data_IF_958445645726
#
_entry.id   IF_958445645726
#
_cell.length_a   1.000
_cell.length_b   1.000
_cell.length_c   1.000
_cell.angle_alpha   90.00
_cell.angle_beta   90.00
_cell.angle_gamma   90.00
#
_symmetry.space_group_name_H-M   'P 1'
#
loop_
_entity.id
_entity.type
_entity.pdbx_description
1 polymer ?
#
# COMPACT_ATOMS: atom_id res chain seq x y z
N UNK A 1 -39.08 9.93 9.87
CA UNK A 1 -38.74 9.63 8.53
C UNK A 1 -38.03 8.41 8.02
N UNK A 2 -37.44 8.53 7.08
CA UNK A 2 -35.91 7.56 7.34
C UNK A 2 -35.05 7.76 7.35
N UNK A 3 -34.52 9.41 7.55
CA UNK A 3 -33.35 10.24 8.71
C UNK A 3 -33.04 9.35 9.79
N UNK A 4 -34.16 9.20 10.70
CA UNK A 4 -34.56 8.94 11.82
C UNK A 4 -33.71 7.55 12.11
N UNK A 5 -33.54 6.55 11.02
CA UNK A 5 -33.66 5.23 10.98
C UNK A 5 -32.35 5.22 10.21
N UNK A 6 -31.36 6.02 9.42
CA UNK A 6 -30.42 5.48 8.70
C UNK A 6 -29.22 6.64 9.84
N UNK A 7 -27.97 5.35 9.54
CA UNK A 7 -26.63 5.78 9.84
C UNK A 7 -26.17 6.12 8.51
N UNK A 8 -24.96 7.69 8.73
CA UNK A 8 -24.52 7.38 7.85
C UNK A 8 -23.18 7.67 8.21
N UNK A 9 -22.22 6.45 7.45
CA UNK A 9 -20.75 6.46 7.54
C UNK A 9 -19.91 6.80 6.58
N UNK A 10 -18.98 7.87 6.88
CA UNK A 10 -18.40 8.51 5.89
C UNK A 10 -16.92 8.56 5.83
N UNK A 11 -16.09 7.81 4.83
CA UNK A 11 -15.16 7.15 4.99
C UNK A 11 -14.19 6.95 3.86
N UNK A 12 -12.83 6.98 3.95
CA UNK A 12 -12.21 6.76 2.34
C UNK A 12 -10.93 5.37 2.95
N UNK A 13 -10.24 4.89 1.86
CA UNK A 13 -9.63 4.21 1.70
C UNK A 13 -7.97 4.76 2.28
N UNK A 14 -7.73 5.50 1.81
CA UNK A 14 -6.80 6.13 2.64
C UNK A 14 -6.33 7.45 2.15
N UNK A 15 -5.44 8.52 2.55
CA UNK A 15 -5.34 10.06 2.45
C UNK A 15 -4.07 9.81 1.29
N UNK A 16 -3.44 11.16 1.13
CA UNK A 16 -2.79 11.37 -0.09
C UNK A 16 -1.01 11.99 0.53
N UNK A 17 0.20 11.69 -0.29
CA UNK A 17 1.09 12.14 -0.08
C UNK A 17 1.68 12.64 -1.19
N UNK A 18 2.45 13.93 -1.24
CA UNK A 18 2.84 14.84 -2.25
C UNK A 18 4.38 14.20 -2.53
N UNK A 19 3.96 13.87 -4.01
CA UNK A 19 5.02 13.41 -5.05
C UNK A 19 6.16 14.96 -5.75
N UNK A 20 7.07 14.63 -6.05
CA UNK A 20 8.19 15.57 -6.59
C UNK A 20 9.18 14.88 -7.98
N UNK A 21 9.36 13.64 -7.27
CA UNK A 21 10.26 12.69 -7.78
C UNK A 21 9.65 11.26 -8.25
N UNK A 22 10.06 11.01 -9.13
CA UNK A 22 9.47 9.37 -9.49
C UNK A 22 11.19 8.32 -9.78
N UNK A 23 10.53 6.92 -9.20
CA UNK A 23 11.73 6.14 -9.05
C UNK A 23 11.37 4.97 -10.09
N UNK A 24 11.86 4.44 -10.99
CA UNK A 24 12.22 3.94 -12.20
C UNK A 24 12.73 2.30 -11.96
N UNK A 25 11.91 1.63 -10.64
CA UNK A 25 12.82 0.13 -10.66
C UNK A 25 12.81 -0.73 -11.81
N UNK A 26 12.06 -0.68 -13.02
CA UNK A 26 12.41 -1.56 -14.13
C UNK A 26 13.54 -1.34 -14.59
N UNK A 27 13.26 0.08 -14.45
CA UNK A 27 14.72 0.91 -15.29
C UNK A 27 16.79 0.22 -14.41
N UNK A 28 15.96 0.36 -13.16
CA UNK A 28 17.25 -0.31 -12.30
C UNK A 28 17.28 -1.61 -12.64
N UNK A 29 16.55 -2.95 -13.05
CA UNK A 29 16.38 -4.09 -13.24
C UNK A 29 16.76 -4.20 -14.51
N UNK A 30 16.49 -3.72 -15.93
CA UNK A 30 17.08 -3.38 -17.09
C UNK A 30 18.41 -3.15 -16.75
N UNK A 31 19.11 -2.34 -16.92
CA UNK A 31 20.24 -2.06 -16.37
C UNK A 31 21.29 -2.63 -15.51
N UNK A 32 20.50 -3.72 -15.12
CA UNK A 32 21.43 -4.91 -13.88
C UNK A 32 21.27 -5.96 -14.88
N UNK A 33 20.59 -6.10 -16.54
CA UNK A 33 20.65 -7.49 -16.98
C UNK A 33 19.41 -8.50 -16.34
N UNK A 34 18.31 -8.06 -15.84
CA UNK A 34 17.40 -8.76 -15.25
C UNK A 34 15.86 -8.56 -16.44
N UNK A 35 15.74 -7.28 -17.25
CA UNK A 35 14.40 -7.08 -18.00
C UNK A 35 15.59 -6.99 -19.55
N UNK A 36 14.43 -7.06 -20.52
CA UNK A 36 14.44 -6.66 -21.95
C UNK A 36 13.09 -6.18 -22.23
N UNK A 37 13.71 -4.60 -22.52
CA UNK A 37 12.56 -3.87 -23.34
C UNK A 37 12.99 -3.73 -24.51
N UNK A 38 11.47 -3.64 -24.90
CA UNK A 38 11.10 -2.72 -26.28
C UNK A 38 10.17 -1.26 -26.46
N UNK A 39 11.12 0.40 -26.62
CA UNK A 39 10.62 0.97 -25.92
C UNK A 39 10.71 1.20 -24.43
N UNK A 40 9.10 1.83 -24.00
CA UNK A 40 9.37 1.34 -22.64
C UNK A 40 8.73 0.23 -21.85
N UNK A 41 8.55 -0.89 -22.72
CA UNK A 41 7.71 -2.29 -22.26
C UNK A 41 8.79 -3.39 -22.08
N UNK A 42 8.38 -3.76 -21.07
CA UNK A 42 9.16 -5.71 -20.77
C UNK A 42 9.00 -6.68 -22.06
N UNK A 43 9.84 -6.58 -22.36
CA UNK A 43 9.30 -8.08 -23.35
C UNK A 43 9.92 -9.30 -22.61
N UNK A 44 10.73 -9.29 -22.21
CA UNK A 44 11.23 -10.68 -21.42
C UNK A 44 12.17 -10.25 -19.73
N UNK A 45 11.65 -10.46 -18.76
CA UNK A 45 12.89 -10.44 -17.70
C UNK A 45 12.87 -11.92 -16.58
N UNK A 46 13.76 -12.07 -15.88
CA UNK A 46 14.13 -12.44 -14.97
C UNK A 46 13.37 -12.47 -13.71
N UNK A 47 13.16 -10.78 -13.57
CA UNK A 47 12.99 -9.99 -12.30
C UNK A 47 11.78 -8.71 -12.95
N UNK A 48 11.11 -8.45 -11.75
CA UNK A 48 10.26 -7.24 -12.72
C UNK A 48 9.19 -6.46 -11.34
N UNK A 49 9.76 -5.56 -11.27
CA UNK A 49 8.80 -4.54 -10.51
C UNK A 49 7.26 -4.14 -10.78
N UNK A 50 6.21 -4.06 -10.04
CA UNK A 50 4.84 -3.70 -10.06
C UNK A 50 4.50 -2.55 -8.97
N UNK A 51 4.52 -1.11 -9.58
CA UNK A 51 4.43 0.22 -8.42
C UNK A 51 3.51 0.26 -8.39
N UNK A 52 2.67 0.42 -7.05
CA UNK A 52 1.88 1.24 -6.90
C UNK A 52 1.49 2.44 -5.90
N UNK A 53 1.83 3.52 -6.06
CA UNK A 53 2.38 4.96 -5.89
C UNK A 53 3.79 4.52 -5.01
N UNK A 54 3.47 5.07 -3.35
CA UNK A 54 4.78 4.85 -2.88
C UNK A 54 5.06 3.63 -2.43
N UNK A 55 4.57 3.04 -2.62
CA UNK A 55 5.32 1.04 -2.53
C UNK A 55 5.49 0.31 -3.89
N UNK A 56 6.64 -0.59 -4.01
CA UNK A 56 6.44 -1.72 -5.29
C UNK A 56 6.84 -2.98 -4.59
N UNK A 57 6.11 -4.02 -5.35
CA UNK A 57 6.47 -5.14 -5.12
C UNK A 57 7.46 -6.03 -6.62
N UNK A 58 8.73 -6.38 -6.10
CA UNK A 58 9.71 -6.83 -6.90
C UNK A 58 9.23 -8.69 -7.37
N UNK A 59 9.46 -8.98 -8.15
CA UNK A 59 8.81 -10.40 -8.33
C UNK A 59 10.17 -11.12 -9.16
N UNK A 60 10.78 -12.21 -8.73
CA UNK A 60 11.25 -12.80 -9.29
C UNK A 60 10.55 -13.89 -10.08
N UNK A 61 10.28 -13.87 -11.67
CA UNK A 61 9.87 -14.83 -12.63
C UNK A 61 10.44 -16.16 -12.53
N UNK A 62 11.89 -16.32 -12.48
CA UNK A 62 12.62 -17.78 -12.92
C UNK A 62 12.63 -18.12 -11.27
N UNK A 63 11.60 -19.24 -10.81
CA UNK A 63 11.65 -19.46 -9.25
C UNK A 63 12.76 -20.66 -8.89
N UNK A 64 13.96 -21.06 -10.13
CA UNK A 64 14.87 -21.72 -9.85
C UNK A 64 15.98 -20.58 -9.55
N UNK A 65 16.21 -19.06 -9.67
CA UNK A 65 16.88 -18.30 -9.66
C UNK A 65 16.29 -17.26 -8.17
N UNK A 66 15.58 -17.80 -7.60
CA UNK A 66 14.93 -16.65 -6.89
C UNK A 66 15.99 -16.68 -4.99
N UNK A 67 16.15 -18.21 -4.84
CA UNK A 67 17.23 -18.08 -3.76
C UNK A 67 18.64 -17.14 -3.62
N UNK A 68 19.16 -17.23 -5.57
CA UNK A 68 20.11 -16.31 -5.60
C UNK A 68 20.22 -15.26 -5.94
N UNK A 69 18.85 -14.52 -5.89
CA UNK A 69 18.62 -13.56 -6.59
C UNK A 69 18.14 -12.54 -5.29
N UNK A 70 17.13 -12.56 -4.50
CA UNK A 70 16.96 -11.98 -3.78
C UNK A 70 17.57 -11.47 -2.65
N UNK A 71 18.89 -11.82 -2.47
CA UNK A 71 19.76 -10.87 -1.24
C UNK A 71 20.24 -10.22 -2.60
N UNK A 72 20.93 -10.16 -3.95
CA UNK A 72 21.52 -8.99 -4.78
C UNK A 72 20.55 -7.89 -5.23
N UNK A 73 19.15 -8.27 -4.92
CA UNK A 73 18.05 -7.83 -5.25
C UNK A 73 17.88 -6.67 -4.30
N UNK A 74 18.09 -6.85 -2.93
CA UNK A 74 17.86 -6.09 -1.77
C UNK A 74 18.42 -5.44 -1.73
N UNK A 75 20.35 -5.49 -1.98
CA UNK A 75 21.40 -5.08 -2.11
C UNK A 75 21.08 -3.58 -2.94
N UNK A 76 20.54 -4.20 -4.44
CA UNK A 76 20.65 -3.48 -6.04
C UNK A 76 19.77 -2.44 -5.61
N UNK A 77 18.22 -2.56 -4.46
CA UNK A 77 17.47 -1.59 -4.46
C UNK A 77 17.92 -0.59 -2.97
N UNK A 78 18.37 -1.17 -2.35
CA UNK A 78 18.74 0.01 -1.10
C UNK A 78 19.89 1.17 -1.63
N UNK A 79 20.76 0.34 -2.53
CA UNK A 79 21.81 1.35 -3.27
C UNK A 79 20.62 2.27 -3.94
N UNK A 80 19.52 1.89 -4.18
CA UNK A 80 18.77 2.89 -5.77
C UNK A 80 18.32 4.31 -4.88
N UNK A 81 18.52 5.18 -5.71
CA UNK A 81 18.20 6.69 -5.18
C UNK A 81 16.44 6.61 -5.15
N UNK A 82 15.86 7.26 -3.85
CA UNK A 82 14.61 7.49 -3.80
C UNK A 82 13.98 5.95 -2.95
N UNK A 83 14.65 5.19 -2.73
CA UNK A 83 14.30 3.85 -2.09
C UNK A 83 14.42 4.18 -0.07
N UNK A 84 13.54 4.19 0.29
CA UNK A 84 13.57 4.39 2.08
C UNK A 84 14.15 2.92 2.48
N UNK A 85 13.44 2.24 2.38
CA UNK A 85 13.52 0.43 2.77
C UNK A 85 12.66 -0.64 1.58
N UNK A 86 13.68 -1.27 1.61
CA UNK A 86 13.29 -2.95 0.69
C UNK A 86 13.34 -3.85 2.50
N UNK A 87 12.16 -4.22 2.03
CA UNK A 87 11.76 -5.68 2.75
C UNK A 87 11.27 -6.73 1.83
N UNK A 88 12.09 -8.23 2.87
CA UNK A 88 11.64 -9.63 2.06
C UNK A 88 10.26 -9.50 2.12
N UNK A 89 9.67 -10.05 0.92
CA UNK A 89 8.71 -10.69 0.62
C UNK A 89 7.94 -11.56 1.99
N UNK A 90 8.85 -12.48 2.38
CA UNK A 90 8.46 -13.13 3.77
C UNK A 90 8.14 -12.14 5.12
N UNK A 91 8.73 -11.02 4.83
CA UNK A 91 8.58 -10.04 6.19
C UNK A 91 6.87 -9.62 5.80
N UNK A 92 6.16 -9.96 4.82
CA UNK A 92 4.72 -9.50 4.45
C UNK A 92 3.72 -9.57 5.55
N UNK A 93 4.28 -10.34 6.68
CA UNK A 93 3.23 -10.26 8.24
C UNK A 93 3.56 -9.40 9.06
N UNK A 94 4.44 -8.81 9.18
CA UNK A 94 4.80 -7.37 9.78
C UNK A 94 4.41 -6.48 9.51
N UNK A 95 3.30 -6.39 7.97
CA UNK A 95 3.23 -5.26 7.19
C UNK A 95 1.18 -6.00 7.19
N UNK A 96 0.70 -6.66 8.14
CA UNK A 96 -0.21 -7.15 7.60
C UNK A 96 -0.96 -8.02 6.49
N UNK A 97 0.42 -7.95 5.92
CA UNK A 97 0.44 -8.84 4.97
C UNK A 97 0.46 -10.58 3.94
N UNK A 98 0.43 -11.67 3.43
CA UNK A 98 0.85 -12.80 3.71
C UNK A 98 2.03 -12.52 3.05
N UNK A 99 2.35 -13.77 3.10
CA UNK A 99 3.82 -13.79 2.55
C UNK A 99 3.78 -14.54 0.94
N UNK A 100 4.57 -14.50 0.35
CA UNK A 100 5.24 -15.20 -1.24
C UNK A 100 4.32 -16.60 -1.52
N UNK A 101 4.56 -17.24 -0.41
CA UNK A 101 4.02 -19.02 -0.51
C UNK A 101 2.48 -19.11 0.00
N UNK A 102 2.12 -18.06 0.59
CA UNK A 102 0.62 -17.80 0.88
C UNK A 102 -0.22 -17.19 -0.08
N UNK A 103 0.55 -16.23 -0.71
CA UNK A 103 -0.11 -15.40 -1.89
C UNK A 103 0.50 -15.15 -2.75
N UNK A 104 0.20 -15.60 -4.38
CA UNK A 104 1.08 -15.84 -5.54
C UNK A 104 1.09 -13.84 -5.77
N UNK A 105 0.49 -13.13 -5.66
CA UNK A 105 0.10 -11.57 -5.23
C UNK A 105 1.19 -11.24 -4.82
N UNK A 106 2.02 -11.58 -3.76
CA UNK A 106 3.15 -11.00 -3.29
C UNK A 106 3.83 -10.94 -3.62
N UNK A 107 4.95 -9.67 -3.47
CA UNK A 107 6.52 -9.75 -4.49
C UNK A 107 7.29 -10.51 -3.28
N UNK A 108 8.28 -10.74 -4.05
CA UNK A 108 9.43 -10.91 -3.39
C UNK A 108 10.41 -10.52 -2.61
N UNK A 109 10.17 -9.46 -3.03
CA UNK A 109 10.84 -7.81 -2.39
C UNK A 109 9.26 -6.70 -2.09
N UNK A 110 9.60 -5.94 -1.23
CA UNK A 110 8.96 -4.60 -0.54
C UNK A 110 9.85 -3.75 -0.87
N UNK A 111 9.48 -2.80 -1.66
CA UNK A 111 10.28 -1.33 -1.91
C UNK A 111 9.09 -0.25 -1.59
N UNK A 112 9.63 0.25 -0.29
CA UNK A 112 8.74 1.58 -0.05
C UNK A 112 9.37 2.96 -0.42
N UNK A 113 9.39 3.52 -1.24
CA UNK A 113 9.61 5.15 -1.79
C UNK A 113 9.83 6.00 -0.56
N UNK A 114 11.09 6.84 -0.54
CA UNK A 114 11.34 8.16 0.26
C UNK A 114 10.03 9.17 0.15
N UNK A 115 9.67 9.90 1.46
CA UNK A 115 9.08 10.95 1.22
C UNK A 115 9.32 12.02 0.20
N UNK A 116 8.12 12.28 -0.84
CA UNK A 116 8.49 13.19 -2.07
C UNK A 116 8.78 12.15 -3.07
N UNK A 117 8.64 10.85 -2.83
CA UNK A 117 9.38 9.88 -4.21
C UNK A 117 7.90 9.22 -4.41
N UNK A 118 7.81 8.70 -5.44
CA UNK A 118 6.95 7.62 -6.04
C UNK A 118 7.66 6.38 -6.84
N UNK A 119 7.04 5.28 -7.24
CA UNK A 119 7.65 4.92 -8.44
C UNK A 119 6.74 4.60 -9.88
N UNK A 120 7.19 4.52 -10.80
CA UNK A 120 6.90 4.57 -12.00
C UNK A 120 7.01 3.08 -12.64
N UNK A 121 6.07 2.72 -13.21
CA UNK A 121 6.61 1.07 -13.82
C UNK A 121 7.00 1.30 -15.12
N UNK A 122 7.25 2.06 -15.74
CA UNK A 122 8.50 2.50 -17.12
C UNK A 122 9.38 1.68 -16.77
N UNK A 123 9.79 1.59 -18.15
CA UNK A 123 11.27 0.29 -17.99
C UNK A 123 12.08 1.02 -18.87
N UNK A 124 11.78 2.22 -19.59
CA UNK A 124 12.51 2.73 -20.61
C UNK A 124 12.97 4.12 -20.66
N UNK A 125 14.54 4.70 -21.30
CA UNK A 125 15.27 5.83 -21.37
C UNK A 125 16.01 5.31 -19.77
N UNK A 126 17.09 6.20 -19.36
CA UNK A 126 18.22 5.78 -18.51
C UNK A 126 17.81 6.44 -17.59
N UNK A 127 17.06 7.33 -17.19
CA UNK A 127 17.11 7.74 -15.28
C UNK A 127 16.38 7.06 -14.45
N UNK A 128 16.94 6.59 -13.62
CA UNK A 128 16.67 5.95 -12.67
C UNK A 128 15.51 6.56 -11.89
N UNK A 129 16.10 8.20 -11.38
CA UNK A 129 14.82 9.29 -10.72
C UNK A 129 14.91 10.21 -12.12
N UNK A 130 13.33 11.06 -12.04
CA UNK A 130 13.24 11.80 -12.52
C UNK A 130 12.25 12.51 -11.92
N UNK A 131 12.46 13.82 -11.92
CA UNK A 131 11.25 14.83 -11.45
C UNK A 131 9.91 13.86 -12.29
N UNK A 132 8.56 14.30 -11.34
CA UNK A 132 7.79 13.91 -11.41
C UNK A 132 7.42 15.51 -12.15
N UNK A 133 6.00 15.10 -13.50
CA UNK A 133 5.55 16.24 -14.00
C UNK A 133 4.19 15.92 -14.23
N UNK A 134 3.33 15.97 -13.72
CA UNK A 134 1.63 16.28 -14.27
C UNK A 134 1.32 15.13 -13.10
N UNK A 135 1.88 14.43 -11.85
CA UNK A 135 1.76 13.66 -11.15
C UNK A 135 2.53 14.03 -9.22
N UNK A 136 1.21 14.77 -9.30
CA UNK A 136 1.71 15.71 -7.88
C UNK A 136 1.92 15.56 -6.39
N UNK A 137 1.10 13.79 -6.43
CA UNK A 137 0.36 13.38 -5.43
C UNK A 137 0.37 11.82 -5.53
N UNK A 138 0.49 11.09 -4.51
CA UNK A 138 -0.14 9.79 -4.27
C UNK A 138 -0.61 9.00 -3.43
N UNK A 139 -0.72 7.92 -3.12
CA UNK A 139 -1.13 7.05 -1.76
C UNK A 139 -0.01 5.80 -1.88
N UNK A 140 -0.36 4.61 -0.81
CA UNK A 140 0.75 3.25 -1.08
C UNK A 140 1.95 3.06 -0.66
N UNK A 141 2.09 4.53 0.44
CA UNK A 141 3.34 4.54 1.38
C UNK A 141 2.47 3.43 2.74
N UNK A 142 3.87 3.45 3.16
CA UNK A 142 3.62 2.11 4.94
C UNK A 142 2.34 2.91 5.70
N UNK A 143 1.05 2.44 5.83
CA UNK A 143 -0.11 2.17 6.50
C UNK A 143 -0.25 3.02 7.78
N UNK A 144 1.18 2.99 8.68
CA UNK A 144 1.11 4.00 9.66
C UNK A 144 1.77 5.43 9.32
N UNK A 145 1.87 5.76 8.42
CA UNK A 145 2.09 7.33 7.69
C UNK A 145 0.63 8.20 8.21
N UNK A 146 0.80 9.01 8.93
CA UNK A 146 -0.14 9.91 9.25
C UNK A 146 -0.72 10.51 7.84
N UNK A 147 0.05 11.14 7.20
CA UNK A 147 -0.01 11.54 5.68
C UNK A 147 -1.00 10.49 4.78
N UNK A 148 -1.06 9.42 5.32
CA UNK A 148 -2.16 8.70 4.57
C UNK A 148 -3.22 8.20 5.68
N UNK A 149 -3.70 8.96 6.42
CA UNK A 149 -4.76 8.20 7.46
C UNK A 149 -6.01 9.30 6.40
N UNK A 150 -6.97 8.43 6.29
CA UNK A 150 -8.10 8.53 5.75
C UNK A 150 -9.30 9.42 6.98
N UNK A 151 -10.26 9.82 6.58
CA UNK A 151 -11.35 10.25 7.25
C UNK A 151 -12.43 9.20 7.54
N UNK A 152 -12.74 9.40 8.75
CA UNK A 152 -13.95 8.72 9.44
C UNK A 152 -14.59 9.85 10.18
N UNK A 153 -16.40 9.43 9.30
CA UNK A 153 -17.11 10.44 9.96
C UNK A 153 -18.91 9.71 10.41
N UNK A 154 -19.11 9.14 11.56
CA UNK A 154 -20.15 8.65 11.47
C UNK A 154 -21.48 9.54 12.17
N UNK A 155 -22.56 9.65 11.99
CA UNK A 155 -23.63 10.05 12.13
C UNK A 155 -25.01 9.62 11.77
N UNK A 156 -26.29 9.75 12.70
CA UNK A 156 -27.29 9.33 12.71
C UNK A 156 -27.94 7.99 13.94
N UNK A 157 -29.15 7.58 13.57
CA UNK A 157 -29.37 6.86 14.13
C UNK A 157 -28.46 5.52 14.89
N UNK A 158 -28.12 5.63 15.88
CA UNK A 158 -27.17 4.96 16.94
C UNK A 158 -25.85 5.86 17.14
N UNK A 159 -25.37 6.42 17.01
CA UNK A 159 -24.15 7.19 16.57
C UNK A 159 -24.67 8.43 17.97
N UNK A 160 -23.38 8.05 19.03
CA UNK A 160 -23.69 9.24 20.07
C UNK A 160 -23.34 10.76 19.04
N UNK A 161 -23.66 12.28 19.81
CA UNK A 161 -23.09 13.36 19.20
C UNK A 161 -22.08 14.00 20.17
N UNK A 162 -21.21 14.39 19.33
CA UNK A 162 -20.16 15.42 19.83
C UNK A 162 -18.91 14.48 20.06
N UNK A 163 -18.75 13.00 20.09
CA UNK A 163 -17.27 12.08 20.51
C UNK A 163 -16.70 12.50 19.03
N UNK A 164 -15.08 12.57 19.67
CA UNK A 164 -13.86 13.26 18.90
C UNK A 164 -13.24 11.55 18.97
N UNK A 165 -12.95 10.27 18.07
CA UNK A 165 -12.23 9.65 18.36
C UNK A 165 -10.50 9.75 17.87
N UNK A 166 -9.70 9.31 18.64
CA UNK A 166 -8.01 9.15 18.04
C UNK A 166 -8.20 8.14 16.64
N UNK A 167 -6.98 8.29 16.33
CA UNK A 167 -6.81 7.63 15.30
C UNK A 167 -7.23 6.45 15.24
N UNK A 168 -7.77 5.47 14.41
CA UNK A 168 -8.42 4.38 14.95
C UNK A 168 -7.70 3.61 13.28
N UNK A 169 -8.00 2.20 13.61
CA UNK A 169 -7.97 1.48 12.82
C UNK A 169 -8.98 1.01 11.10
N UNK A 170 -8.78 1.14 10.26
CA UNK A 170 -9.88 1.16 9.10
C UNK A 170 -10.56 -0.20 9.42
N UNK A 171 -9.77 -0.99 9.93
CA UNK A 171 -10.66 -2.67 10.00
C UNK A 171 -11.89 -2.62 11.06
N UNK A 172 -11.57 -1.23 11.85
CA UNK A 172 -13.34 -1.23 13.29
C UNK A 172 -14.37 -0.90 12.09
N UNK A 173 -14.45 -0.17 10.84
CA UNK A 173 -15.58 0.28 10.72
C UNK A 173 -16.54 -0.74 10.03
N UNK A 174 -15.96 -2.26 9.71
CA UNK A 174 -16.71 -3.10 9.46
C UNK A 174 -17.66 -3.39 10.64
N UNK A 175 -16.74 -3.74 11.27
CA UNK A 175 -17.47 -4.38 12.90
C UNK A 175 -18.48 -3.21 13.58
N UNK A 176 -18.24 -2.24 13.29
CA UNK A 176 -18.81 -1.08 13.85
C UNK A 176 -20.12 -1.35 13.34
N UNK A 177 -20.29 -1.27 11.75
CA UNK A 177 -21.60 -1.34 10.97
C UNK A 177 -22.35 -2.66 11.64
N UNK A 178 -21.77 -3.44 11.74
CA UNK A 178 -22.26 -4.98 12.00
C UNK A 178 -23.16 -4.28 13.45
N UNK A 179 -22.57 -4.06 14.12
CA UNK A 179 -23.13 -4.31 15.59
C UNK A 179 -24.12 -2.71 15.41
N UNK A 180 -24.07 -1.73 14.73
CA UNK A 180 -25.63 -1.16 14.31
C UNK A 180 -26.82 -1.42 13.74
N UNK A 181 -26.40 -2.61 12.79
CA UNK A 181 -26.95 -3.38 12.33
C UNK A 181 -28.06 -4.76 12.92
N UNK A 182 -27.13 -4.90 14.30
CA UNK A 182 -27.16 -5.82 14.52
C UNK A 182 -27.04 -7.31 14.24
N UNK A 183 -25.90 -7.48 13.31
CA UNK A 183 -25.23 -8.51 13.14
C UNK A 183 -23.57 -8.58 13.73
N UNK A 184 -23.69 -9.71 13.14
CA UNK A 184 -21.79 -10.56 13.47
C UNK A 184 -21.34 -10.93 12.99
N UNK A 185 -19.67 -10.31 12.87
CA UNK A 185 -18.93 -10.66 11.97
C UNK A 185 -17.97 -11.65 12.61
N UNK A 186 -18.35 -12.77 12.18
CA UNK A 186 -17.27 -13.87 13.10
C UNK A 186 -15.46 -13.07 12.80
N UNK A 187 -14.68 -13.81 13.71
CA UNK A 187 -13.61 -13.30 13.71
C UNK A 187 -12.92 -11.91 13.18
N UNK A 188 -13.40 -10.62 13.38
CA UNK A 188 -13.45 -9.67 12.73
C UNK A 188 -11.47 -9.45 12.99
N UNK A 189 -11.33 -8.68 12.64
CA UNK A 189 -9.76 -8.73 12.88
C UNK A 189 -9.46 -7.27 14.07
N UNK A 190 -10.74 -5.82 13.30
CA UNK A 190 -11.08 -4.68 14.23
C UNK A 190 -12.03 -4.80 15.15
N UNK A 191 -12.30 -3.88 15.72
CA UNK A 191 -12.91 -3.36 17.03
C UNK A 191 -14.09 -2.88 16.32
N UNK A 192 -14.89 -3.30 17.25
CA UNK A 192 -15.92 -2.32 17.49
C UNK A 192 -15.82 -0.41 18.63
N UNK A 193 -16.05 0.28 17.85
CA UNK A 193 -15.82 1.56 18.29
C UNK A 193 -17.45 1.84 18.75
N UNK A 194 -17.21 1.47 20.34
CA UNK A 194 -18.10 1.24 21.33
C UNK A 194 -18.36 2.38 21.62
N UNK A 195 -17.25 3.37 21.71
CA UNK A 195 -17.32 4.95 22.60
C UNK A 195 -18.03 5.69 21.33
N UNK A 196 -18.51 5.94 19.73
CA UNK A 196 -18.98 6.56 19.27
C UNK A 196 -20.76 6.04 19.50
N UNK A 197 -20.81 4.83 19.86
CA UNK A 197 -22.32 4.14 20.35
C UNK A 197 -23.25 5.01 21.45
N UNK A 198 -24.16 5.09 21.07
CA UNK A 198 -25.75 5.54 21.73
C UNK A 198 -25.64 4.01 22.65
N UNK A 199 -25.39 4.68 24.24
CA UNK A 199 -25.70 3.40 25.12
C UNK A 199 -27.35 3.00 24.75
N UNK A 200 -27.51 1.99 25.16
CA UNK A 200 -28.76 2.08 25.14
C UNK A 200 -29.45 2.15 26.75
#
# INVERSE_FOLDING_TARGET
GLRERTTFVITTDHGFKKVNKLVYPNVVLRKAGYAEVTGSKITKCDVAAMTQGGMSFVYVTNPDRKPELIAKLGQLFEETEGIDRVLLGSDGPTLGMPTPDENQGMGDLILFAKAGYAFNNGAGGDAVVAPSVGYAGTHGYPADDPELDGIFIASGRGIAKGIVLPRIANLDVAPTIARLLDLKIPNAEGRVLEEILQTK
#
